data_IF_856584413237
#
_entry.id   IF_856584413237
#
_cell.length_a   1.000
_cell.length_b   1.000
_cell.length_c   1.000
_cell.angle_alpha   90.00
_cell.angle_beta   90.00
_cell.angle_gamma   90.00
#
_symmetry.space_group_name_H-M   'P 1'
#
loop_
_entity.id
_entity.type
_entity.pdbx_description
1 polymer ?
#
# COMPACT_ATOMS: atom_id res chain seq x y z
N UNK A 1 -17.14 -6.85 21.18
CA UNK A 1 -17.02 -5.49 21.73
C UNK A 1 -15.37 -5.25 21.78
N UNK A 2 -15.00 -6.83 22.00
CA UNK A 2 -13.74 -7.14 22.34
C UNK A 2 -12.49 -6.92 21.01
N UNK A 3 -13.33 -7.82 19.76
CA UNK A 3 -12.83 -7.48 18.37
C UNK A 3 -12.02 -6.31 18.09
N UNK A 4 -12.19 -5.12 18.18
CA UNK A 4 -12.50 -3.81 18.12
C UNK A 4 -10.76 -3.14 18.76
N UNK A 5 -10.38 -4.01 19.76
CA UNK A 5 -9.05 -3.46 20.73
C UNK A 5 -8.02 -4.34 19.62
N UNK A 6 -7.98 -4.79 19.00
CA UNK A 6 -7.35 -5.76 18.22
C UNK A 6 -7.21 -6.23 16.92
N UNK A 7 -7.83 -4.97 15.99
CA UNK A 7 -7.26 -4.37 14.60
C UNK A 7 -6.37 -2.99 15.35
N UNK A 8 -6.00 -3.16 16.47
CA UNK A 8 -5.56 -1.49 17.16
C UNK A 8 -3.87 -1.18 16.97
N UNK A 9 -3.45 -2.03 16.80
CA UNK A 9 -1.85 -2.32 16.40
C UNK A 9 -1.27 -1.90 15.15
N UNK A 10 -2.36 -2.22 14.05
CA UNK A 10 -2.01 -1.63 12.57
C UNK A 10 -0.19 -1.60 11.89
N UNK A 11 0.06 -3.42 12.33
CA UNK A 11 1.60 -3.37 12.20
C UNK A 11 1.77 -3.43 10.64
N UNK A 12 2.14 -4.49 9.95
CA UNK A 12 2.57 -4.46 8.61
C UNK A 12 1.44 -3.71 7.87
N UNK A 13 0.07 -4.32 8.46
CA UNK A 13 -1.00 -3.79 7.65
C UNK A 13 -1.36 -2.66 7.42
N UNK A 14 -1.14 -1.60 8.89
CA UNK A 14 -0.93 -0.51 8.75
C UNK A 14 -0.29 0.53 8.17
N UNK A 15 1.31 0.03 7.83
CA UNK A 15 2.43 0.14 7.26
C UNK A 15 1.88 0.38 5.53
N UNK A 16 1.41 -0.60 5.34
CA UNK A 16 0.63 -0.86 3.87
C UNK A 16 -0.30 0.22 3.59
N UNK A 17 -1.42 0.37 4.27
CA UNK A 17 -2.17 1.33 4.30
C UNK A 17 -1.99 2.83 4.16
N UNK A 18 -0.76 3.34 5.07
CA UNK A 18 -0.13 4.40 4.60
C UNK A 18 0.56 4.63 3.14
N UNK A 19 1.37 3.35 2.69
CA UNK A 19 2.34 3.31 1.83
C UNK A 19 1.19 3.32 0.84
N UNK A 20 0.14 3.11 0.39
CA UNK A 20 -0.88 2.96 -0.28
C UNK A 20 -1.72 4.38 -0.78
N UNK A 21 -1.96 4.91 0.49
CA UNK A 21 -2.18 6.17 0.11
C UNK A 21 -1.38 7.39 0.20
N UNK A 22 -0.23 7.22 0.91
CA UNK A 22 1.25 7.93 0.05
C UNK A 22 1.05 8.33 -1.17
N UNK A 23 1.57 6.49 -2.02
CA UNK A 23 1.40 6.81 -3.06
C UNK A 23 0.59 7.49 -4.20
N UNK A 24 -0.66 7.58 -3.89
CA UNK A 24 -2.11 7.99 -4.33
C UNK A 24 -2.53 9.06 -4.43
N UNK A 25 -1.72 10.04 -3.07
CA UNK A 25 -1.65 11.14 -3.55
C UNK A 25 -1.21 12.38 -4.37
N UNK A 26 -0.09 11.89 -4.77
CA UNK A 26 0.78 12.38 -5.50
C UNK A 26 0.66 11.61 -6.73
N UNK A 27 0.17 12.50 -7.77
CA UNK A 27 0.78 12.05 -9.52
C UNK A 27 2.06 11.52 -9.26
N UNK A 28 3.15 12.34 -9.18
CA UNK A 28 4.72 11.65 -9.15
C UNK A 28 4.98 10.45 -8.94
N UNK A 29 4.43 10.76 -7.51
CA UNK A 29 4.47 8.96 -6.97
C UNK A 29 3.75 8.13 -7.01
N UNK A 30 2.17 8.05 -7.56
CA UNK A 30 2.23 7.23 -8.31
C UNK A 30 2.50 6.62 -9.65
N UNK A 31 3.10 7.82 -10.50
CA UNK A 31 3.53 7.92 -11.63
C UNK A 31 5.01 6.91 -11.74
N UNK A 32 6.34 6.96 -10.86
CA UNK A 32 6.89 6.15 -10.12
C UNK A 32 6.80 4.70 -9.93
N UNK A 33 5.38 4.32 -9.01
CA UNK A 33 5.22 2.90 -8.55
C UNK A 33 4.48 2.55 -9.62
N UNK A 34 3.67 3.57 -10.96
CA UNK A 34 3.50 2.47 -12.48
C UNK A 34 4.29 2.01 -12.60
N UNK A 35 5.47 2.87 -12.85
CA UNK A 35 6.97 2.27 -14.38
C UNK A 35 7.54 1.25 -13.35
N UNK A 36 7.35 0.84 -12.17
CA UNK A 36 8.15 0.01 -11.50
C UNK A 36 7.20 -1.40 -11.36
N UNK A 37 6.01 -1.06 -11.34
CA UNK A 37 4.78 -2.77 -11.27
C UNK A 37 4.20 -2.85 -12.31
N UNK A 38 4.37 -2.22 -13.47
CA UNK A 38 4.85 -2.68 -14.81
C UNK A 38 3.02 -2.43 -15.08
N UNK A 39 2.63 -1.06 -14.83
CA UNK A 39 1.24 -0.45 -15.05
C UNK A 39 0.45 -0.63 -13.91
N UNK A 40 0.73 -2.02 -13.01
CA UNK A 40 -0.74 -2.45 -12.12
C UNK A 40 -0.52 -1.62 -10.89
N UNK A 41 -2.14 -1.22 -10.22
CA UNK A 41 -2.02 -0.70 -9.27
C UNK A 41 -2.43 -1.10 -7.85
N UNK A 42 -1.77 -0.50 -6.70
CA UNK A 42 -2.16 -1.44 -5.83
C UNK A 42 -3.35 -0.44 -5.25
N UNK A 43 -4.34 -1.76 -4.85
CA UNK A 43 -5.74 -1.40 -4.70
C UNK A 43 -5.72 -0.65 -3.01
N UNK A 44 -6.41 0.26 -3.28
CA UNK A 44 -6.97 1.49 -1.53
C UNK A 44 -7.85 0.52 -1.16
N UNK A 45 -7.75 -0.17 0.88
CA UNK A 45 -9.23 -0.73 1.37
C UNK A 45 -10.07 0.58 1.66
N UNK A 46 -10.80 -0.28 2.03
CA UNK A 46 -12.55 1.08 2.27
C UNK A 46 -13.11 -0.06 3.50
N UNK A 47 -14.04 1.19 3.68
CA UNK A 47 -14.42 0.94 5.16
C UNK A 47 -15.77 0.07 5.30
N UNK A 48 -16.15 0.10 3.69
CA UNK A 48 -18.03 -0.47 3.28
C UNK A 48 -17.80 -1.75 2.66
N UNK A 49 -16.58 -1.85 2.41
CA UNK A 49 -16.46 -2.96 1.66
C UNK A 49 -15.53 -3.84 2.15
N UNK A 50 -16.24 -5.06 2.86
CA UNK A 50 -16.01 -5.93 3.57
C UNK A 50 -14.18 -6.53 3.45
N UNK A 51 -14.10 -6.92 1.97
CA UNK A 51 -13.02 -7.60 1.45
C UNK A 51 -11.69 -6.81 0.76
N UNK A 52 -11.99 -5.46 1.01
CA UNK A 52 -11.14 -4.49 0.69
C UNK A 52 -9.21 -4.47 0.88
N UNK A 53 -9.75 -4.83 2.33
CA UNK A 53 -8.43 -5.02 3.03
C UNK A 53 -7.35 -6.07 2.54
N UNK A 54 -8.45 -7.65 2.32
CA UNK A 54 -8.04 -8.97 1.68
C UNK A 54 -7.35 -8.52 0.22
N UNK A 55 -7.85 -7.96 -0.61
CA UNK A 55 -7.75 -7.74 -1.90
C UNK A 55 -6.31 -6.90 -2.29
N UNK A 56 -6.18 -5.68 -1.01
CA UNK A 56 -5.01 -4.61 -1.09
C UNK A 56 -3.48 -5.82 -0.48
N UNK A 57 -3.68 -6.81 0.23
CA UNK A 57 -2.93 -7.65 0.75
C UNK A 57 -2.72 -8.18 -0.57
N UNK A 58 -3.76 -8.75 -1.35
CA UNK A 58 -2.99 -9.98 -1.74
C UNK A 58 -2.45 -9.51 -3.21
N UNK A 59 -3.06 -8.17 -3.67
CA UNK A 59 -2.13 -6.93 -4.97
C UNK A 59 -0.71 -6.79 -4.01
N UNK A 60 -0.78 -6.37 -3.27
CA UNK A 60 0.70 -5.77 -2.14
C UNK A 60 1.29 -7.12 -2.49
N UNK A 61 1.13 -8.33 -2.20
CA UNK A 61 1.93 -9.45 -2.12
C UNK A 61 2.73 -10.01 -3.84
N UNK A 62 1.12 -9.78 -4.29
CA UNK A 62 1.48 -9.78 -5.46
C UNK A 62 2.84 -8.81 -6.51
N UNK A 63 2.71 -7.74 -6.06
CA UNK A 63 3.60 -6.24 -6.42
C UNK A 63 5.13 -6.54 -5.18
N UNK A 64 5.03 -7.01 -4.62
CA UNK A 64 6.04 -6.97 -3.36
C UNK A 64 7.34 -6.71 -4.02
N UNK A 65 8.29 -7.28 -5.52
CA UNK A 65 9.24 -6.42 -5.23
C UNK A 65 9.24 -5.12 -6.05
N UNK A 66 8.44 -4.59 -6.60
CA UNK A 66 8.07 -3.16 -7.12
C UNK A 66 7.99 -2.03 -6.02
N UNK A 67 7.17 -2.68 -4.28
CA UNK A 67 7.48 -2.37 -3.32
C UNK A 67 8.86 -2.08 -2.62
N UNK A 68 9.23 -3.15 -2.79
CA UNK A 68 10.68 -3.08 -2.42
C UNK A 68 11.85 -1.89 -2.96
N UNK A 69 11.79 -2.40 -4.42
CA UNK A 69 12.06 -1.30 -5.00
C UNK A 69 12.31 -0.04 -5.05
N UNK A 70 10.30 0.34 -5.21
CA UNK A 70 10.20 2.16 -4.92
C UNK A 70 10.84 2.03 -3.45
N UNK A 71 10.94 1.33 -2.09
CA UNK A 71 11.59 1.97 -0.59
C UNK A 71 12.80 1.84 -1.42
N UNK A 72 13.64 1.00 -1.95
CA UNK A 72 15.09 1.56 -2.20
C UNK A 72 15.57 2.58 -3.14
N UNK A 73 14.88 2.83 -3.98
CA UNK A 73 15.11 3.99 -5.30
C UNK A 73 14.47 5.26 -4.84
N UNK A 74 13.23 5.34 -4.18
CA UNK A 74 12.85 6.85 -3.81
C UNK A 74 12.64 7.26 -2.34
N UNK A 75 12.63 6.13 -1.25
CA UNK A 75 12.81 6.61 0.25
C UNK A 75 13.73 7.15 1.00
N UNK A 76 15.22 7.09 0.38
CA UNK A 76 16.17 6.85 0.83
C UNK A 76 16.82 8.53 0.99
N UNK A 77 16.30 10.00 -0.24
CA UNK A 77 16.25 10.74 -0.64
C UNK A 77 15.67 11.83 -0.20
N UNK A 78 14.37 11.12 0.42
CA UNK A 78 12.74 11.86 0.68
C UNK A 78 12.80 12.54 -0.82
N UNK A 79 12.04 12.42 -1.50
CA UNK A 79 10.50 13.29 -1.87
C UNK A 79 9.83 13.57 -0.76
#
# INVERSE_FOLDING_TARGET
MEQIREWRQKGPLGKLHNFVVFIQRSTLRLQRFLTLSGNRHLHRDNSTRWNSWLMMLEIALLLQDAIEEYFATYWRGRD
#
